data_IF_482718887499
#
_entry.id   IF_482718887499
#
_cell.length_a   1.000
_cell.length_b   1.000
_cell.length_c   1.000
_cell.angle_alpha   90.00
_cell.angle_beta   90.00
_cell.angle_gamma   90.00
#
_symmetry.space_group_name_H-M   'P 1'
#
loop_
_entity.id
_entity.type
_entity.pdbx_description
1 polymer ?
#
# COMPACT_ATOMS: atom_id res chain seq x y z
N UNK A 1 42.91 7.68 -22.43
CA UNK A 1 42.18 7.87 -21.34
C UNK A 1 41.57 9.12 -20.71
N UNK A 2 41.65 10.27 -20.31
CA UNK A 2 40.94 11.17 -20.23
C UNK A 2 39.30 11.12 -20.51
N UNK A 3 39.45 10.94 -21.66
CA UNK A 3 38.12 11.08 -22.28
C UNK A 3 37.18 9.66 -22.06
N UNK A 4 37.68 9.06 -22.21
CA UNK A 4 37.13 7.87 -21.39
C UNK A 4 36.46 7.55 -19.93
N UNK A 5 36.99 8.48 -19.28
CA UNK A 5 36.82 8.55 -17.77
C UNK A 5 35.50 9.80 -17.29
N UNK A 6 35.56 10.57 -18.45
CA UNK A 6 34.36 11.91 -18.80
C UNK A 6 33.74 10.85 -18.85
N UNK A 7 33.29 9.97 -19.98
CA UNK A 7 31.96 9.21 -20.43
C UNK A 7 31.80 8.47 -19.23
N UNK A 8 32.61 7.98 -18.57
CA UNK A 8 32.02 6.92 -17.29
C UNK A 8 30.95 7.93 -16.06
N UNK A 9 31.89 9.12 -16.40
CA UNK A 9 31.64 9.85 -14.75
C UNK A 9 30.16 10.63 -15.36
N UNK A 10 30.10 10.66 -16.70
CA UNK A 10 28.42 11.08 -16.96
C UNK A 10 27.80 10.00 -16.83
N UNK A 11 28.15 8.87 -17.59
CA UNK A 11 26.74 8.18 -17.25
C UNK A 11 26.28 7.45 -15.57
N UNK A 12 27.47 7.72 -14.93
CA UNK A 12 27.27 6.95 -13.45
C UNK A 12 26.00 8.73 -13.02
N UNK A 13 26.42 9.55 -13.75
CA UNK A 13 25.79 10.86 -13.43
C UNK A 13 24.03 10.85 -13.77
N UNK A 14 23.80 10.12 -14.81
CA UNK A 14 22.64 10.23 -15.13
C UNK A 14 22.04 8.78 -14.74
N UNK A 15 22.93 7.98 -14.08
CA UNK A 15 21.90 6.57 -13.86
C UNK A 15 21.63 6.92 -11.66
N UNK A 16 21.93 7.97 -11.67
CA UNK A 16 22.04 8.32 -10.12
C UNK A 16 20.88 9.07 -10.53
N UNK A 17 20.77 10.01 -11.32
CA UNK A 17 19.31 11.34 -11.37
C UNK A 17 18.32 10.22 -11.89
N UNK A 18 18.26 9.38 -13.00
CA UNK A 18 17.22 8.67 -13.97
C UNK A 18 16.92 7.49 -12.01
N UNK A 19 17.71 7.27 -11.15
CA UNK A 19 17.24 6.58 -9.75
C UNK A 19 16.05 7.66 -9.35
N UNK A 20 17.11 8.65 -8.39
CA UNK A 20 16.12 9.50 -7.81
C UNK A 20 14.99 9.75 -8.76
N UNK A 21 14.54 10.39 -10.28
CA UNK A 21 13.57 10.79 -10.62
C UNK A 21 12.14 9.13 -10.55
N UNK A 22 12.47 8.05 -10.81
CA UNK A 22 12.02 6.55 -10.12
C UNK A 22 11.40 6.91 -9.13
N UNK A 23 12.07 7.17 -8.16
CA UNK A 23 11.74 7.58 -6.55
C UNK A 23 10.98 8.04 -6.01
N UNK A 24 10.61 9.50 -6.66
CA UNK A 24 10.32 10.45 -6.65
C UNK A 24 8.92 10.24 -7.14
N UNK A 25 9.15 9.63 -8.60
CA UNK A 25 7.74 9.20 -9.36
C UNK A 25 7.18 8.18 -9.09
N UNK A 26 7.46 7.24 -8.68
CA UNK A 26 7.12 5.43 -8.19
C UNK A 26 6.40 5.58 -6.52
N UNK A 27 5.74 4.70 -6.19
CA UNK A 27 6.20 4.50 -4.71
C UNK A 27 6.65 2.95 -4.26
N UNK A 28 6.95 2.27 -5.41
CA UNK A 28 8.12 1.28 -5.19
C UNK A 28 8.89 1.68 -7.08
N UNK A 29 10.10 1.62 -6.71
CA UNK A 29 11.12 1.58 -7.64
C UNK A 29 10.75 -0.23 -8.17
N UNK A 30 10.87 0.11 -9.59
CA UNK A 30 10.63 -1.32 -10.27
C UNK A 30 11.81 -2.08 -11.12
N UNK A 31 12.90 -1.46 -10.56
CA UNK A 31 14.36 -2.08 -11.04
C UNK A 31 14.61 -2.87 -9.96
N UNK A 32 14.43 -2.76 -8.48
CA UNK A 32 14.85 -3.45 -7.24
C UNK A 32 13.45 -3.61 -6.62
N UNK A 33 12.46 -3.60 -6.81
CA UNK A 33 11.15 -4.33 -6.23
C UNK A 33 10.55 -5.13 -6.98
N UNK A 34 10.42 -6.35 -6.23
CA UNK A 34 9.83 -7.91 -6.93
C UNK A 34 8.56 -7.48 -7.25
N UNK A 35 7.98 -7.58 -8.00
CA UNK A 35 6.11 -7.91 -7.63
C UNK A 35 5.81 -8.80 -6.74
N UNK A 36 4.63 -9.35 -6.12
CA UNK A 36 4.13 -10.35 -5.38
C UNK A 36 2.43 -10.03 -5.35
N UNK A 37 1.49 -10.85 -4.55
CA UNK A 37 0.45 -10.49 -4.26
C UNK A 37 -0.14 -9.06 -3.62
N UNK A 38 1.01 -8.09 -3.07
CA UNK A 38 0.41 -6.97 -2.21
C UNK A 38 0.60 -6.32 -3.72
N UNK A 39 1.84 -6.71 -4.63
CA UNK A 39 2.17 -5.24 -5.56
C UNK A 39 1.95 -6.29 -6.86
N UNK A 40 0.53 -7.05 -7.40
CA UNK A 40 0.21 -7.38 -8.70
C UNK A 40 0.01 -6.77 -9.73
N UNK A 41 -0.13 -5.73 -9.77
CA UNK A 41 -0.67 -4.91 -10.54
C UNK A 41 0.94 -3.99 -11.29
N UNK A 42 0.49 -4.02 -12.64
CA UNK A 42 1.69 -3.42 -13.55
C UNK A 42 2.08 -1.91 -12.55
N UNK A 43 3.74 -1.54 -12.93
CA UNK A 43 4.03 -0.98 -11.97
C UNK A 43 3.42 0.85 -12.42
N UNK A 44 3.29 0.99 -13.86
CA UNK A 44 2.99 2.17 -14.28
C UNK A 44 1.50 2.76 -13.15
N UNK A 45 0.79 1.69 -12.47
CA UNK A 45 -0.35 2.18 -11.35
C UNK A 45 0.22 2.57 -10.43
N UNK A 46 1.50 2.30 -9.66
CA UNK A 46 2.32 1.94 -8.47
C UNK A 46 2.71 3.39 -8.88
N UNK A 47 2.09 4.78 -9.07
CA UNK A 47 2.68 5.87 -9.26
C UNK A 47 1.99 7.01 -7.93
N UNK A 48 2.91 8.17 -7.97
CA UNK A 48 2.54 9.79 -7.08
C UNK A 48 1.94 10.03 -7.76
N UNK A 49 0.92 11.83 -7.11
CA UNK A 49 1.01 11.74 -6.18
C UNK A 49 -0.39 10.51 -6.28
N UNK A 50 -0.74 9.85 -4.83
CA UNK A 50 -1.15 9.06 -4.16
C UNK A 50 -1.90 9.58 -2.86
N UNK A 51 -2.84 9.47 -2.64
CA UNK A 51 -3.67 8.89 -1.09
C UNK A 51 -4.35 8.17 -0.68
N UNK A 52 -4.58 7.82 0.85
CA UNK A 52 -5.12 6.72 1.63
C UNK A 52 -6.26 6.84 2.04
N UNK A 53 -7.40 6.54 1.75
CA UNK A 53 -8.92 6.56 2.35
C UNK A 53 -8.75 5.40 3.32
N UNK A 54 -9.59 6.13 4.44
CA UNK A 54 -9.59 5.26 5.51
C UNK A 54 -10.97 5.09 6.16
N UNK A 55 -11.80 3.99 5.87
CA UNK A 55 -13.21 3.62 6.09
C UNK A 55 -13.65 2.51 7.34
N UNK A 56 -15.09 3.00 7.70
CA UNK A 56 -15.25 2.15 8.85
C UNK A 56 -16.59 1.51 8.04
N UNK A 57 -16.91 0.43 8.40
CA UNK A 57 -18.16 0.13 8.31
C UNK A 57 -19.36 0.34 9.65
N UNK A 58 -20.41 1.24 9.04
CA UNK A 58 -21.34 1.54 9.92
C UNK A 58 -22.70 1.23 9.48
N UNK A 59 -23.57 1.74 10.57
CA UNK A 59 -25.32 0.87 9.90
C UNK A 59 -25.84 1.63 8.77
N UNK A 60 -25.31 2.24 8.62
CA UNK A 60 -25.53 2.88 6.90
C UNK A 60 -24.57 2.50 6.07
N UNK A 61 -23.47 1.87 5.89
CA UNK A 61 -22.54 1.48 4.90
C UNK A 61 -21.16 2.02 5.44
N UNK A 62 -20.42 1.62 4.08
CA UNK A 62 -18.93 2.44 4.50
C UNK A 62 -18.60 4.34 4.69
N UNK A 63 -18.52 4.25 5.94
CA UNK A 63 -17.88 5.72 5.71
C UNK A 63 -16.79 6.48 5.82
N UNK A 64 -16.19 7.77 5.35
CA UNK A 64 -14.61 7.85 4.80
C UNK A 64 -14.29 8.66 6.69
N UNK A 65 -13.66 7.18 7.17
CA UNK A 65 -12.74 8.33 8.61
C UNK A 65 -12.32 9.24 8.89
N UNK A 66 -10.81 9.05 7.61
CA UNK A 66 -10.17 9.67 7.57
C UNK A 66 -9.38 9.96 5.96
N UNK A 67 -8.71 10.90 5.06
CA UNK A 67 -7.84 11.11 3.68
C UNK A 67 -6.95 11.20 4.39
N UNK A 68 -5.65 10.74 4.27
CA UNK A 68 -4.39 10.74 4.09
C UNK A 68 -3.19 11.12 2.82
N UNK A 69 -2.73 12.22 3.11
CA UNK A 69 -1.43 12.66 1.50
C UNK A 69 -0.26 12.34 2.25
N UNK A 70 0.22 11.12 2.79
CA UNK A 70 1.21 10.88 2.96
C UNK A 70 2.09 9.68 2.01
N UNK A 71 3.12 9.68 1.11
CA UNK A 71 3.43 9.30 0.68
C UNK A 71 4.55 8.06 1.44
N UNK A 72 5.38 8.47 2.26
CA UNK A 72 5.81 7.24 3.57
C UNK A 72 4.86 6.68 3.88
N UNK A 73 3.46 6.80 4.28
CA UNK A 73 2.45 6.15 4.71
C UNK A 73 1.91 5.01 4.20
N UNK A 74 1.68 5.49 3.02
CA UNK A 74 1.93 4.54 1.57
C UNK A 74 2.77 3.59 1.32
N UNK A 75 4.00 4.18 0.94
CA UNK A 75 4.88 2.95 1.50
C UNK A 75 5.15 2.03 2.47
N UNK A 76 4.57 2.45 3.74
CA UNK A 76 4.95 1.42 4.80
C UNK A 76 4.46 0.80 5.04
N UNK A 77 2.75 0.83 4.79
CA UNK A 77 1.60 0.04 4.45
C UNK A 77 1.94 -1.17 3.99
N UNK A 78 2.41 -0.74 2.31
CA UNK A 78 2.43 -1.42 1.40
C UNK A 78 4.16 -2.79 1.73
N UNK A 79 4.89 -1.73 2.42
CA UNK A 79 6.28 -2.94 3.14
C UNK A 79 5.59 -3.84 4.12
N UNK A 80 5.21 -3.14 4.98
CA UNK A 80 4.11 -4.14 6.50
C UNK A 80 3.46 -5.69 5.35
N UNK A 81 2.61 -5.15 4.91
CA UNK A 81 1.83 -6.02 4.35
C UNK A 81 2.63 -7.13 3.35
N UNK A 82 3.67 -6.70 2.73
CA UNK A 82 4.73 -7.22 2.07
C UNK A 82 5.27 -8.01 3.03
N UNK A 83 5.83 -7.91 4.13
CA UNK A 83 6.47 -8.44 5.25
C UNK A 83 6.22 -9.99 4.90
N UNK A 84 5.00 -9.95 5.24
CA UNK A 84 4.47 -11.31 5.90
C UNK A 84 3.66 -12.13 4.81
N UNK A 85 4.82 -12.99 4.23
CA UNK A 85 4.72 -13.86 3.13
C UNK A 85 4.03 -15.04 3.05
N UNK A 86 3.33 -15.27 4.25
CA UNK A 86 2.72 -16.44 4.95
C UNK A 86 1.04 -16.31 5.09
N UNK A 87 0.63 -16.71 3.79
CA UNK A 87 -0.37 -16.54 3.42
C UNK A 87 -1.17 -17.34 3.98
N UNK A 88 -2.27 -16.83 4.67
CA UNK A 88 -3.20 -17.91 5.89
C UNK A 88 -4.69 -18.30 5.03
N UNK A 89 -3.82 -19.81 4.80
CA UNK A 89 -4.32 -21.08 3.92
C UNK A 89 -6.31 -21.39 4.48
N UNK A 90 -6.35 -20.72 5.27
CA UNK A 90 -7.80 -20.33 5.76
C UNK A 90 -8.82 -19.35 6.28
N UNK A 91 -10.11 -19.22 5.59
CA UNK A 91 -11.04 -18.28 5.92
C UNK A 91 -11.71 -18.72 7.40
N UNK A 92 -11.21 -19.82 7.61
CA UNK A 92 -11.99 -20.59 8.89
C UNK A 92 -11.72 -19.81 10.17
N UNK A 93 -10.13 -19.26 9.95
CA UNK A 93 -9.27 -18.23 11.19
C UNK A 93 -9.37 -17.24 11.18
N UNK A 94 -10.16 -16.47 9.98
CA UNK A 94 -10.50 -14.96 9.96
C UNK A 94 -11.66 -14.44 10.38
N UNK A 95 -12.79 -15.82 10.16
CA UNK A 95 -14.06 -15.10 10.41
C UNK A 95 -14.95 -15.72 11.14
N UNK A 96 -14.58 -16.93 11.93
CA UNK A 96 -15.12 -17.51 12.81
C UNK A 96 -15.57 -16.75 14.25
N UNK A 97 -15.02 -15.28 14.51
CA UNK A 97 -15.20 -14.82 15.55
C UNK A 97 -15.51 -13.56 15.16
N UNK A 98 -16.57 -13.46 14.22
CA UNK A 98 -17.16 -12.12 13.80
C UNK A 98 -17.53 -11.07 14.84
N UNK A 99 -18.40 -11.62 16.17
CA UNK A 99 -18.80 -10.25 17.44
C UNK A 99 -17.52 -9.89 17.91
N UNK A 100 -16.59 -10.60 18.44
CA UNK A 100 -15.01 -10.33 19.34
C UNK A 100 -14.15 -9.53 17.77
N UNK A 101 -14.54 -9.56 16.64
CA UNK A 101 -13.39 -8.90 15.67
C UNK A 101 -13.82 -6.85 15.67
N UNK A 102 -14.77 -6.39 16.51
CA UNK A 102 -15.02 -5.37 16.25
C UNK A 102 -15.41 -4.69 14.72
N UNK A 103 -15.50 -3.42 14.74
CA UNK A 103 -15.83 -2.90 13.30
C UNK A 103 -15.14 -3.70 12.33
N UNK A 104 -15.11 -3.68 10.68
CA UNK A 104 -14.69 -3.85 9.91
C UNK A 104 -14.51 -2.68 9.38
N UNK A 105 -13.38 -2.70 8.84
CA UNK A 105 -12.77 -1.53 8.27
C UNK A 105 -11.84 -1.75 6.99
N UNK A 106 -11.88 -0.71 5.67
CA UNK A 106 -11.28 -0.59 4.85
C UNK A 106 -9.93 0.39 4.68
N UNK A 107 -8.93 -0.01 3.80
CA UNK A 107 -8.24 1.37 3.21
C UNK A 107 -8.37 1.02 1.70
N UNK A 108 -8.08 2.37 1.87
CA UNK A 108 -7.99 2.29 -0.15
C UNK A 108 -6.85 3.84 -0.48
N UNK A 109 -5.81 3.11 -1.00
CA UNK A 109 -4.80 3.63 -1.87
C UNK A 109 -5.32 4.01 -2.90
N UNK A 110 -5.69 5.25 -3.84
CA UNK A 110 -5.59 5.55 -4.78
C UNK A 110 -4.45 6.42 -5.54
N UNK A 111 -4.37 6.55 -6.83
CA UNK A 111 -3.38 7.94 -7.83
C UNK A 111 -4.67 8.62 -7.52
N UNK A 112 -4.04 10.25 -7.37
CA UNK A 112 -4.89 11.60 -8.12
C UNK A 112 -4.24 11.59 -8.73
N UNK A 113 -5.66 12.09 -9.75
CA UNK A 113 -5.97 12.35 -10.88
C UNK A 113 -5.95 14.01 -11.12
N UNK A 114 -6.43 14.35 -9.77
CA UNK A 114 -6.54 16.06 -9.85
C UNK A 114 -6.07 16.24 -8.69
N UNK A 115 -5.88 18.02 -8.30
CA UNK A 115 -5.76 18.29 -7.14
C UNK A 115 -7.17 17.61 -6.31
N UNK A 116 -8.04 17.77 -6.61
CA UNK A 116 -9.17 17.08 -5.12
C UNK A 116 -9.03 15.57 -4.77
N UNK A 117 -9.04 15.55 -3.85
CA UNK A 117 -9.48 14.33 -2.96
C UNK A 117 -10.11 13.63 -3.39
N UNK A 118 -10.10 11.71 -4.01
CA UNK A 118 -11.09 10.77 -4.08
C UNK A 118 -11.41 10.81 -5.55
N UNK A 119 -10.66 11.73 -6.34
CA UNK A 119 -10.84 11.17 -7.73
C UNK A 119 -9.37 10.29 -8.23
N UNK A 120 -9.35 9.51 -8.63
CA UNK A 120 -8.83 8.11 -9.55
C UNK A 120 -8.68 7.00 -9.14
N UNK A 121 -7.96 6.59 -9.70
CA UNK A 121 -7.99 4.57 -10.01
C UNK A 121 -7.73 4.10 -8.57
N UNK A 122 -8.46 3.24 -8.00
CA UNK A 122 -7.85 2.58 -7.09
C UNK A 122 -6.38 1.61 -7.51
N UNK A 123 -5.13 1.79 -6.84
CA UNK A 123 -3.96 1.14 -6.74
C UNK A 123 -4.02 -0.32 -5.98
N UNK A 124 -4.59 -0.27 -4.70
CA UNK A 124 -4.55 -1.27 -3.77
C UNK A 124 -5.79 -1.00 -2.66
N UNK A 125 -5.93 -2.05 -2.35
CA UNK A 125 -7.11 -1.97 -1.02
C UNK A 125 -7.19 -3.68 -0.33
N UNK A 126 -7.21 -2.89 0.88
CA UNK A 126 -7.56 -4.29 1.53
C UNK A 126 -8.67 -4.01 2.63
N UNK A 127 -9.47 -4.92 3.15
CA UNK A 127 -10.52 -4.78 4.30
C UNK A 127 -9.24 -5.47 5.94
N UNK A 128 -9.78 -4.73 6.74
CA UNK A 128 -9.78 -5.82 7.98
C UNK A 128 -10.46 -5.49 8.85
N UNK A 129 -10.62 -6.35 10.66
CA UNK A 129 -11.21 -5.72 11.95
C UNK A 129 -10.96 -4.81 12.90
N UNK A 130 -11.38 -4.15 13.46
CA UNK A 130 -10.80 -3.69 14.71
C UNK A 130 -9.84 -4.13 15.27
N UNK A 131 -10.25 -5.56 16.02
CA UNK A 131 -9.85 -6.39 17.08
C UNK A 131 -9.18 -7.37 16.34
N UNK A 132 -9.16 -6.97 14.40
CA UNK A 132 -8.47 -8.49 14.18
C UNK A 132 -6.77 -8.39 13.65
N UNK A 133 -6.15 -9.57 13.65
CA UNK A 133 -4.77 -9.24 13.37
C UNK A 133 -4.46 -9.95 12.00
N UNK A 134 -5.27 -10.33 10.74
CA UNK A 134 -5.29 -9.90 9.24
C UNK A 134 -5.65 -8.83 8.60
N UNK A 135 -5.56 -8.89 7.42
CA UNK A 135 -5.60 -8.29 6.12
C UNK A 135 -6.50 -9.18 5.47
N UNK A 136 -7.63 -9.25 4.86
CA UNK A 136 -8.10 -9.31 3.74
C UNK A 136 -7.68 -8.81 2.50
N UNK A 137 -6.72 -8.70 1.41
CA UNK A 137 -5.88 -8.51 0.44
C UNK A 137 -6.64 -8.82 -0.89
N UNK A 138 -7.31 -9.53 -0.47
CA UNK A 138 -8.24 -10.68 -2.48
C UNK A 138 -9.59 -10.85 -2.60
N UNK A 139 -10.62 -10.09 -1.57
CA UNK A 139 -11.88 -10.03 -1.61
C UNK A 139 -12.07 -11.29 -1.19
N UNK A 140 -11.49 -11.31 -0.05
CA UNK A 140 -12.31 -13.00 0.98
C UNK A 140 -11.51 -14.02 0.64
N UNK A 141 -10.06 -13.83 -0.39
CA UNK A 141 -10.14 -15.31 -0.43
C UNK A 141 -8.09 -14.90 -0.07
N UNK A 142 -7.51 -14.10 -0.06
CA UNK A 142 -6.24 -14.07 0.44
C UNK A 142 -6.12 -13.15 1.67
N UNK A 143 -5.59 -13.99 2.44
CA UNK A 143 -5.40 -13.15 4.13
C UNK A 143 -3.56 -12.67 4.34
N UNK A 144 -3.54 -11.64 5.03
CA UNK A 144 -1.97 -11.45 4.95
C UNK A 144 -1.96 -11.00 6.83
N UNK A 145 -1.24 -11.39 7.60
CA UNK A 145 -0.90 -11.07 9.14
C UNK A 145 -0.70 -9.36 9.10
N UNK A 146 -1.50 -9.01 10.23
CA UNK A 146 -0.68 -7.64 10.31
C UNK A 146 0.34 -7.17 11.24
N UNK A 147 0.95 -6.38 11.29
CA UNK A 147 2.08 -6.38 12.18
C UNK A 147 1.84 -5.56 13.16
N UNK A 148 2.28 -5.48 14.59
CA UNK A 148 1.96 -4.76 15.53
C UNK A 148 2.18 -3.11 15.18
N UNK A 149 3.04 -2.94 14.26
CA UNK A 149 3.98 -1.50 13.69
C UNK A 149 2.71 -1.11 13.09
N UNK A 150 1.88 -1.90 11.54
CA UNK A 150 0.59 -1.60 10.89
C UNK A 150 -0.55 -1.23 12.02
N UNK A 151 -0.82 -1.59 12.92
CA UNK A 151 -1.74 -2.14 13.74
C UNK A 151 -1.93 -1.01 14.30
N UNK A 152 -0.77 -0.05 15.14
CA UNK A 152 -0.39 1.01 15.90
C UNK A 152 -0.60 2.19 14.78
N UNK A 153 -0.37 2.07 13.36
CA UNK A 153 -0.50 2.99 12.15
C UNK A 153 -2.23 2.93 12.37
N UNK A 154 -3.07 1.62 12.04
CA UNK A 154 -4.11 1.74 11.69
C UNK A 154 -5.21 2.24 12.60
N UNK A 155 -4.67 2.40 13.69
CA UNK A 155 -5.56 2.71 14.63
C UNK A 155 -5.50 3.90 15.38
N UNK A 156 -4.22 5.09 14.57
CA UNK A 156 -4.31 6.43 14.91
C UNK A 156 -5.29 7.14 13.82
N UNK A 157 -6.13 6.32 12.89
CA UNK A 157 -6.70 6.86 11.65
C UNK A 157 -7.99 6.61 11.09
N UNK A 158 -8.26 5.91 12.99
CA UNK A 158 -9.51 5.46 12.86
C UNK A 158 -10.73 6.03 12.91
#
# INVERSE_FOLDING_TARGET
MRRRIGITAILIVVLIFSFILINQKFIFNPILFEQDKITSNDWSIYKYPAQIEYFSFEDNGWTITSIVNDNKEIHFILKELKKNKETILSQSGFYKRNKEMGKEKRVVIRHLTSEKEGEGPIIFQFSYYENGNAADVGNGVDFVPISDELKGLLEKNK
#
